data_IF_832047059990
#
_entry.id   IF_832047059990
#
_cell.length_a   1.000
_cell.length_b   1.000
_cell.length_c   1.000
_cell.angle_alpha   90.00
_cell.angle_beta   90.00
_cell.angle_gamma   90.00
#
_symmetry.space_group_name_H-M   'P 1'
#
loop_
_entity.id
_entity.type
_entity.pdbx_description
1 polymer ?
#
# COMPACT_ATOMS: atom_id res chain seq x y z
N UNK A 1 32.93 20.37 -69.56
CA UNK A 1 34.37 20.77 -68.33
C UNK A 1 32.97 21.64 -67.15
N UNK A 2 33.31 21.60 -66.12
CA UNK A 2 32.59 22.05 -64.67
C UNK A 2 31.86 21.56 -64.08
N UNK A 3 31.89 20.51 -63.56
CA UNK A 3 31.38 19.90 -61.94
C UNK A 3 30.87 20.92 -61.62
N UNK A 4 30.57 21.26 -60.39
CA UNK A 4 29.95 20.93 -59.06
C UNK A 4 28.48 20.66 -58.33
N UNK A 5 29.02 19.74 -57.38
CA UNK A 5 27.77 19.11 -56.16
C UNK A 5 27.28 20.05 -55.79
N UNK A 6 26.12 19.33 -55.25
CA UNK A 6 25.89 19.60 -53.78
C UNK A 6 24.53 18.70 -53.17
N UNK A 7 24.74 17.51 -52.52
CA UNK A 7 23.15 17.01 -52.31
C UNK A 7 22.55 17.44 -51.27
N UNK A 8 21.20 17.50 -50.83
CA UNK A 8 20.80 17.40 -49.33
C UNK A 8 19.33 16.32 -49.28
N UNK A 9 19.80 15.28 -48.80
CA UNK A 9 18.77 13.72 -48.38
C UNK A 9 17.90 14.63 -47.14
N UNK A 10 16.78 14.55 -47.71
CA UNK A 10 15.63 14.50 -46.26
C UNK A 10 14.68 13.82 -46.68
N UNK A 11 15.20 12.04 -46.03
CA UNK A 11 13.96 11.54 -46.06
C UNK A 11 13.48 12.21 -44.16
N UNK A 12 12.46 12.28 -44.66
CA UNK A 12 11.64 12.62 -43.14
C UNK A 12 10.72 11.39 -42.82
N UNK A 13 10.61 10.32 -42.68
CA UNK A 13 9.66 9.22 -42.42
C UNK A 13 8.63 9.36 -41.94
N UNK A 14 7.69 9.50 -42.08
CA UNK A 14 6.29 9.89 -41.27
C UNK A 14 6.43 8.65 -40.05
N UNK A 15 6.72 8.36 -39.29
CA UNK A 15 6.31 7.30 -38.04
C UNK A 15 4.78 7.28 -37.59
N UNK A 16 4.21 6.40 -38.36
CA UNK A 16 2.51 6.38 -37.70
C UNK A 16 2.45 5.89 -36.24
N UNK A 17 2.65 7.19 -35.03
CA UNK A 17 1.88 6.69 -34.47
C UNK A 17 1.23 5.42 -34.17
N UNK A 18 1.98 4.35 -33.66
CA UNK A 18 0.65 3.32 -33.13
C UNK A 18 0.52 3.61 -31.67
N UNK A 19 -0.38 4.21 -31.43
CA UNK A 19 -1.20 4.32 -30.38
C UNK A 19 -1.44 3.17 -29.14
N UNK A 20 -0.42 2.80 -28.30
CA UNK A 20 -0.28 2.11 -26.72
C UNK A 20 -1.78 1.91 -26.44
N UNK A 21 -3.23 1.32 -26.69
CA UNK A 21 -3.93 1.36 -25.95
C UNK A 21 -3.34 0.29 -24.79
N UNK A 22 -3.26 0.67 -23.72
CA UNK A 22 -3.06 0.37 -22.06
C UNK A 22 -4.10 -0.37 -22.01
N UNK A 23 -4.33 -1.54 -22.38
CA UNK A 23 -5.41 -2.40 -21.63
C UNK A 23 -5.57 -3.03 -20.09
N UNK A 24 -6.23 -1.74 -19.38
CA UNK A 24 -5.96 -1.75 -17.79
C UNK A 24 -7.04 -2.77 -17.15
N UNK A 25 -7.08 -3.74 -17.62
CA UNK A 25 -7.77 -5.59 -16.99
C UNK A 25 -6.47 -6.53 -17.09
N UNK A 26 -5.09 -6.46 -16.56
CA UNK A 26 -4.52 -7.67 -16.55
C UNK A 26 -4.84 -8.16 -15.44
N UNK A 27 -5.58 -9.62 -15.85
CA UNK A 27 -5.45 -9.88 -14.46
C UNK A 27 -4.44 -11.02 -14.38
N UNK A 28 -4.22 -10.60 -12.94
CA UNK A 28 -2.47 -11.08 -12.38
C UNK A 28 -2.75 -12.30 -12.27
N UNK A 29 -1.55 -13.19 -12.75
CA UNK A 29 -1.19 -14.46 -12.97
C UNK A 29 -0.66 -15.28 -11.23
N UNK A 30 -1.44 -16.28 -10.93
CA UNK A 30 -1.24 -16.81 -9.68
C UNK A 30 0.20 -16.99 -9.65
N UNK A 31 0.96 -16.76 -10.11
CA UNK A 31 2.52 -17.02 -10.01
C UNK A 31 3.25 -15.88 -9.48
N UNK A 32 3.03 -14.98 -10.54
CA UNK A 32 2.76 -13.47 -10.29
C UNK A 32 2.68 -12.89 -8.55
N UNK A 33 1.14 -13.46 -8.67
CA UNK A 33 0.77 -12.78 -7.19
C UNK A 33 1.58 -13.36 -5.72
N UNK A 34 1.93 -15.16 -5.95
CA UNK A 34 2.43 -15.75 -5.52
C UNK A 34 3.90 -14.90 -5.15
N UNK A 35 4.76 -14.19 -6.65
CA UNK A 35 6.11 -13.32 -5.96
C UNK A 35 5.75 -12.08 -5.39
N UNK A 36 4.99 -11.65 -5.48
CA UNK A 36 4.46 -9.95 -5.34
C UNK A 36 3.39 -10.23 -4.20
N UNK A 37 3.42 -10.53 -3.09
CA UNK A 37 1.90 -10.76 -2.41
C UNK A 37 1.92 -9.25 -2.21
N UNK A 38 0.19 -8.76 -1.80
CA UNK A 38 0.17 -7.76 -1.93
C UNK A 38 0.19 -7.35 -0.27
N UNK A 39 1.05 -6.40 0.19
CA UNK A 39 0.97 -6.10 1.47
C UNK A 39 0.11 -4.90 2.17
N UNK A 40 0.24 -5.17 3.15
CA UNK A 40 -1.09 -4.40 4.11
C UNK A 40 -0.46 -3.51 5.14
N UNK A 41 -0.46 -2.28 5.26
CA UNK A 41 -0.52 -1.44 6.20
C UNK A 41 -1.27 -1.29 6.99
N UNK A 42 -1.93 -1.29 8.11
CA UNK A 42 -3.17 -1.27 9.12
C UNK A 42 -2.58 -0.91 10.41
N UNK A 43 -4.03 0.17 10.46
CA UNK A 43 -3.74 0.90 12.42
C UNK A 43 -4.65 0.53 13.12
N UNK A 44 -5.07 0.12 14.17
CA UNK A 44 -5.44 -0.16 15.09
C UNK A 44 -5.54 0.81 16.07
N UNK A 45 -6.84 1.04 17.02
CA UNK A 45 -7.37 1.62 18.04
C UNK A 45 -7.74 1.07 18.84
N UNK A 46 -7.40 0.63 20.31
CA UNK A 46 -7.59 0.18 21.60
C UNK A 46 -8.52 1.40 21.95
N UNK A 47 -9.62 0.79 23.02
CA UNK A 47 -10.14 1.90 23.87
C UNK A 47 -9.50 1.03 25.05
N UNK A 48 -9.14 1.80 25.83
CA UNK A 48 -8.44 1.38 26.82
C UNK A 48 -9.43 1.95 28.74
N UNK A 49 -8.94 0.86 29.87
CA UNK A 49 -9.76 0.83 31.06
C UNK A 49 -8.58 1.29 32.29
N UNK A 50 -8.82 1.77 32.66
CA UNK A 50 -7.71 2.35 34.19
C UNK A 50 -8.59 2.62 35.15
N UNK A 51 -7.93 2.01 36.66
CA UNK A 51 -8.54 3.41 38.04
C UNK A 51 -8.61 4.77 37.74
N UNK A 52 -7.67 5.30 36.52
CA UNK A 52 -7.86 6.93 36.50
C UNK A 52 -8.21 7.06 35.41
N UNK A 53 -8.54 6.52 34.48
CA UNK A 53 -8.96 7.44 33.54
C UNK A 53 -10.24 5.71 32.28
N UNK A 54 -11.11 6.25 31.88
CA UNK A 54 -12.02 5.40 31.07
C UNK A 54 -12.39 5.58 30.24
N UNK A 55 -12.01 4.99 28.81
CA UNK A 55 -12.17 4.91 27.25
C UNK A 55 -11.20 5.87 26.84
N UNK A 56 -10.47 6.18 27.46
CA UNK A 56 -8.70 6.68 26.19
C UNK A 56 -8.31 5.97 25.43
N UNK A 57 -7.80 6.55 24.00
CA UNK A 57 -7.66 5.36 23.11
C UNK A 57 -6.25 5.32 23.22
N UNK A 58 -5.64 4.26 22.90
CA UNK A 58 -4.14 4.31 22.17
C UNK A 58 -3.95 3.72 20.99
N UNK A 59 -3.16 3.74 19.65
CA UNK A 59 -3.16 2.97 18.81
C UNK A 59 -1.85 2.46 18.48
N UNK A 60 -1.91 1.20 17.26
CA UNK A 60 -0.63 0.46 16.85
C UNK A 60 -0.90 0.47 15.61
N UNK A 61 0.16 0.30 15.41
CA UNK A 61 0.58 0.46 14.02
C UNK A 61 1.81 -0.92 13.32
N UNK A 62 0.66 -1.91 12.30
CA UNK A 62 1.59 -3.12 11.73
C UNK A 62 1.83 -2.70 10.15
N UNK A 63 2.77 -3.39 9.73
CA UNK A 63 3.14 -3.43 8.14
C UNK A 63 3.54 -5.04 7.91
N UNK A 64 3.59 -5.17 6.40
CA UNK A 64 3.74 -6.68 6.30
C UNK A 64 2.62 -7.67 6.38
N UNK A 65 1.28 -7.11 6.30
CA UNK A 65 0.09 -8.07 5.99
C UNK A 65 0.00 -8.54 5.13
N UNK A 66 -0.58 -9.79 4.97
CA UNK A 66 -0.48 -11.06 3.76
C UNK A 66 -2.32 -10.41 3.44
N UNK A 67 -3.31 -10.06 4.41
CA UNK A 67 -4.60 -9.77 4.92
C UNK A 67 -4.91 -9.25 5.82
N UNK A 68 -5.87 -8.20 5.83
CA UNK A 68 -6.40 -7.19 6.51
C UNK A 68 -6.86 -7.63 7.52
N UNK A 69 -7.72 -9.55 7.69
CA UNK A 69 -7.94 -9.94 8.97
C UNK A 69 -6.86 -10.91 9.68
N UNK A 70 -5.59 -10.90 9.42
CA UNK A 70 -4.59 -11.19 9.93
C UNK A 70 -3.95 -9.86 10.74
N UNK A 71 -4.44 -8.83 10.03
CA UNK A 71 -3.65 -7.27 10.43
C UNK A 71 -4.37 -7.09 11.55
N UNK A 72 -6.03 -7.44 11.58
CA UNK A 72 -6.94 -7.31 12.98
C UNK A 72 -6.56 -8.02 13.81
N UNK A 73 -6.30 -9.68 13.68
CA UNK A 73 -5.89 -10.16 15.13
C UNK A 73 -4.71 -9.86 15.59
N UNK A 74 -3.16 -9.85 14.69
CA UNK A 74 -2.28 -8.91 15.42
C UNK A 74 -2.40 -7.82 16.28
N UNK A 75 -3.04 -7.35 15.59
CA UNK A 75 -2.96 -5.43 15.99
C UNK A 75 -3.87 -5.70 17.14
N UNK A 76 -5.28 -6.62 17.42
CA UNK A 76 -5.82 -6.56 18.40
C UNK A 76 -5.13 -7.35 19.82
N UNK A 77 -4.35 -8.09 19.18
CA UNK A 77 -3.31 -8.81 20.64
C UNK A 77 -2.34 -7.72 20.99
N UNK A 78 -1.88 -6.79 19.92
CA UNK A 78 -0.70 -6.21 20.73
C UNK A 78 -1.62 -4.81 21.34
N UNK A 79 -1.74 -5.46 22.60
CA UNK A 79 -2.48 -4.36 23.26
C UNK A 79 -1.51 -3.10 24.08
N UNK A 80 -1.69 -2.00 23.29
CA UNK A 80 -0.88 -0.39 23.80
C UNK A 80 -1.51 0.17 25.32
N UNK A 81 -2.54 -0.29 25.70
CA UNK A 81 -3.07 0.32 26.62
C UNK A 81 -2.22 0.23 27.88
N UNK A 82 -1.48 -0.58 28.29
CA UNK A 82 -0.28 -0.71 29.47
C UNK A 82 0.78 0.37 29.35
N UNK A 83 0.81 0.52 28.09
CA UNK A 83 2.29 1.73 28.09
C UNK A 83 1.67 2.99 27.73
N UNK A 84 0.11 3.06 27.52
CA UNK A 84 -0.14 4.22 27.82
C UNK A 84 -0.08 5.00 28.26
N UNK A 85 -0.50 6.82 28.19
CA UNK A 85 -0.49 7.94 29.34
C UNK A 85 -1.13 7.04 30.76
N UNK A 86 -2.43 7.04 30.81
CA UNK A 86 -3.00 6.72 31.85
C UNK A 86 -2.97 5.15 32.21
N UNK A 87 -2.63 4.18 31.39
CA UNK A 87 -2.07 2.95 31.56
C UNK A 87 -2.97 1.87 31.23
N UNK A 88 -3.38 0.89 31.76
CA UNK A 88 -4.74 -0.24 31.79
C UNK A 88 -4.63 -1.37 30.46
N UNK A 89 -5.98 -1.10 30.35
CA UNK A 89 -6.06 -2.81 30.06
C UNK A 89 -7.30 -2.30 28.62
N UNK A 90 -7.30 -3.23 27.51
CA UNK A 90 -8.07 -2.58 26.39
C UNK A 90 -9.52 -3.53 26.40
N UNK A 91 -10.56 -2.60 26.34
CA UNK A 91 -11.83 -2.52 26.54
C UNK A 91 -12.49 -3.26 25.57
N UNK A 92 -12.28 -2.58 23.78
CA UNK A 92 -12.25 -2.37 22.78
C UNK A 92 -11.17 -2.60 22.23
N UNK A 93 -11.42 -2.73 20.93
CA UNK A 93 -10.62 -2.77 19.43
C UNK A 93 -11.27 -2.78 18.03
N UNK A 94 -10.56 -2.18 16.96
CA UNK A 94 -11.22 -1.40 15.83
C UNK A 94 -9.91 -1.17 15.22
N UNK A 95 -9.81 -2.04 13.69
CA UNK A 95 -8.89 -1.36 12.85
C UNK A 95 -9.69 -0.10 12.09
N UNK A 96 -8.87 0.98 11.71
CA UNK A 96 -9.13 2.46 12.31
C UNK A 96 -9.15 2.64 10.29
N UNK A 97 -7.75 1.65 10.04
CA UNK A 97 -7.43 1.82 8.52
C UNK A 97 -6.59 0.54 8.31
N UNK A 98 -6.74 -0.19 6.90
CA UNK A 98 -5.94 -1.53 6.24
C UNK A 98 -5.87 -1.13 4.50
N UNK A 99 -4.73 -0.76 4.21
CA UNK A 99 -4.36 -0.35 2.54
C UNK A 99 -3.14 -1.28 2.32
N UNK A 100 -3.52 -1.17 1.20
CA UNK A 100 -2.60 -1.99 0.46
C UNK A 100 -1.35 -1.23 0.50
N UNK A 101 0.10 -1.25 0.81
CA UNK A 101 1.28 -0.78 0.73
C UNK A 101 2.22 -1.83 -0.86
N UNK A 102 1.81 -1.77 -1.53
CA UNK A 102 2.69 -2.08 -2.56
C UNK A 102 3.47 -0.91 -3.44
#
# INVERSE_FOLDING_TARGET
MKVWATAFLILLSTLSNAAVEIDYLTEMDDETYRLNPRLYRAEGEHQCQSAQSIGHTCKNLGVNFTDCNKAFFKLKKEDCCSGSRYGGNSISFKVTKCTNFN
#
